data_IF_666972451303
#
_entry.id   IF_666972451303
#
_cell.length_a   1.000
_cell.length_b   1.000
_cell.length_c   1.000
_cell.angle_alpha   90.00
_cell.angle_beta   90.00
_cell.angle_gamma   90.00
#
_symmetry.space_group_name_H-M   'P 1'
#
loop_
_entity.id
_entity.type
_entity.pdbx_description
1 polymer ?
#
# COMPACT_ATOMS: atom_id res chain seq x y z
N UNK A 1 35.39 -6.29 -5.32
CA UNK A 1 34.39 -5.98 -5.13
C UNK A 1 33.63 -5.90 -3.87
N UNK A 2 32.49 -5.11 -3.45
CA UNK A 2 31.70 -4.46 -1.92
C UNK A 2 30.82 -6.12 -1.97
N UNK A 3 31.09 -6.23 -0.54
CA UNK A 3 30.58 -7.25 0.32
C UNK A 3 29.81 -7.00 1.62
N UNK A 4 28.79 -7.71 2.28
CA UNK A 4 28.69 -7.51 3.65
C UNK A 4 28.80 -8.35 4.31
N UNK A 5 29.18 -8.25 5.45
CA UNK A 5 29.11 -9.23 6.54
C UNK A 5 28.04 -9.60 7.32
N UNK A 6 27.63 -10.76 8.20
CA UNK A 6 26.19 -10.75 8.96
C UNK A 6 26.16 -9.90 9.94
N UNK A 7 27.19 -9.46 10.55
CA UNK A 7 27.18 -8.46 11.18
C UNK A 7 26.56 -6.75 10.79
N UNK A 8 27.00 -6.27 9.91
CA UNK A 8 26.55 -5.12 8.93
C UNK A 8 25.26 -5.56 8.81
N UNK A 9 24.94 -7.10 8.34
CA UNK A 9 23.57 -6.71 7.88
C UNK A 9 22.20 -6.80 9.14
N UNK A 10 22.84 -7.33 10.37
CA UNK A 10 22.03 -7.65 11.43
C UNK A 10 22.10 -6.31 11.95
N UNK A 11 23.08 -5.19 11.94
CA UNK A 11 22.69 -4.11 12.43
C UNK A 11 22.16 -2.96 11.91
N UNK A 12 22.00 -3.58 10.37
CA UNK A 12 21.07 -2.91 9.32
C UNK A 12 19.90 -3.14 9.63
N UNK A 13 19.28 -4.37 9.58
CA UNK A 13 18.45 -4.44 10.01
C UNK A 13 17.68 -3.85 11.29
N UNK A 14 18.42 -3.78 12.57
CA UNK A 14 17.87 -3.91 13.68
C UNK A 14 17.82 -2.42 14.13
N UNK A 15 18.55 -1.59 13.39
CA UNK A 15 18.39 0.03 13.00
C UNK A 15 17.17 0.48 12.00
N UNK A 16 16.94 0.08 11.43
CA UNK A 16 16.00 0.25 10.62
C UNK A 16 14.54 -1.03 9.76
N UNK A 17 14.18 -1.88 11.14
CA UNK A 17 13.39 -2.49 11.45
C UNK A 17 11.73 -2.31 10.65
N UNK A 18 11.62 -0.89 11.28
CA UNK A 18 10.30 -0.72 10.33
C UNK A 18 10.25 -0.59 9.14
N UNK A 19 11.40 -0.46 8.31
CA UNK A 19 11.41 -0.45 6.58
C UNK A 19 11.34 -1.68 6.68
N UNK A 20 11.52 -2.82 7.02
CA UNK A 20 10.84 -4.24 6.40
C UNK A 20 9.84 -4.78 7.13
N UNK A 21 8.76 -3.59 8.63
CA UNK A 21 7.85 -4.75 8.90
C UNK A 21 6.66 -4.80 7.63
N UNK A 22 5.64 -5.56 7.83
CA UNK A 22 4.43 -5.38 6.60
C UNK A 22 3.14 -5.05 7.80
N UNK A 23 2.95 -3.71 6.95
CA UNK A 23 1.85 -3.40 7.55
C UNK A 23 0.59 -3.66 7.34
N UNK A 24 -0.99 -3.31 8.09
CA UNK A 24 -2.04 -3.69 7.81
C UNK A 24 -2.19 -3.83 6.00
N UNK A 25 -2.73 -4.51 5.37
CA UNK A 25 -3.13 -4.01 4.39
C UNK A 25 -4.78 -4.65 4.15
N UNK A 26 -5.37 -4.04 3.48
CA UNK A 26 -6.97 -4.71 2.71
C UNK A 26 -7.02 -4.53 0.89
N UNK A 27 -7.78 -6.01 0.39
CA UNK A 27 -8.72 -5.38 -1.00
C UNK A 27 -9.83 -5.20 -0.19
N UNK A 28 -9.95 -3.67 -1.31
CA UNK A 28 -11.69 -3.88 -1.40
C UNK A 28 -12.44 -3.74 -2.67
N UNK A 29 -13.45 -4.06 -2.87
CA UNK A 29 -14.50 -3.19 -4.18
C UNK A 29 -15.18 -2.33 -3.27
N UNK A 30 -15.91 -1.32 -4.39
CA UNK A 30 -16.56 -0.30 -4.15
C UNK A 30 -17.61 -0.04 -4.74
N UNK A 31 -18.58 0.55 -4.61
CA UNK A 31 -19.44 1.02 -5.92
C UNK A 31 -19.84 2.87 -5.17
N UNK A 32 -19.76 3.35 -6.14
CA UNK A 32 -19.68 4.95 -5.94
C UNK A 32 -20.79 5.75 -6.49
N UNK A 33 -21.93 6.04 -5.61
CA UNK A 33 -22.67 6.76 -6.54
C UNK A 33 -23.01 8.21 -5.71
N UNK A 34 -23.68 9.21 -6.44
CA UNK A 34 -23.66 10.00 -5.86
C UNK A 34 -24.91 10.72 -4.76
N UNK A 35 -25.96 9.73 -4.92
CA UNK A 35 -27.44 9.69 -3.72
C UNK A 35 -27.61 8.67 -3.02
N UNK A 36 -27.61 8.99 -1.83
CA UNK A 36 -27.61 8.31 -0.74
C UNK A 36 -28.74 7.36 -0.59
N UNK A 37 -30.27 7.85 -0.79
CA UNK A 37 -31.00 6.65 -1.13
C UNK A 37 -31.17 5.79 -2.54
N UNK A 38 -30.08 6.01 -3.23
CA UNK A 38 -29.34 5.55 -4.19
C UNK A 38 -28.72 4.22 -3.74
N UNK A 39 -27.77 4.70 -2.85
CA UNK A 39 -26.61 3.83 -2.63
C UNK A 39 -27.70 2.46 -1.13
N UNK A 40 -28.35 2.84 -0.73
CA UNK A 40 -29.28 2.36 -0.39
C UNK A 40 -30.50 0.98 -0.79
N UNK A 41 -30.63 1.79 -1.71
CA UNK A 41 -31.31 0.59 -2.92
C UNK A 41 -30.42 -0.56 -3.30
N UNK A 42 -29.14 -0.19 -3.59
CA UNK A 42 -28.00 -1.06 -4.17
C UNK A 42 -28.07 -2.20 -3.66
N UNK A 43 -27.47 -1.29 -1.95
CA UNK A 43 -26.91 -2.36 -0.69
C UNK A 43 -28.13 -3.24 -0.30
N UNK A 44 -29.44 -2.77 -0.44
CA UNK A 44 -31.10 -3.80 -0.57
C UNK A 44 -31.11 -4.74 -2.31
N UNK A 45 -30.67 -4.41 -2.90
CA UNK A 45 -30.45 -5.43 -4.19
C UNK A 45 -29.20 -6.52 -3.83
N UNK A 46 -28.13 -5.90 -3.12
CA UNK A 46 -27.21 -6.68 -2.85
C UNK A 46 -27.31 -7.81 -1.71
N UNK A 47 -27.86 -7.37 -1.08
CA UNK A 47 -28.42 -8.62 0.31
C UNK A 47 -29.46 -9.29 -0.33
N UNK A 48 -30.11 -9.14 -1.38
CA UNK A 48 -31.25 -10.10 -2.31
C UNK A 48 -30.51 -11.15 -3.21
N UNK A 49 -29.12 -11.04 -3.35
CA UNK A 49 -28.25 -11.93 -4.61
C UNK A 49 -27.73 -11.45 -5.66
N UNK A 50 -28.13 -9.85 -5.62
CA UNK A 50 -27.34 -9.42 -6.78
C UNK A 50 -25.58 -9.25 -6.83
N UNK A 51 -24.89 -10.21 -8.00
CA UNK A 51 -23.36 -9.45 -7.92
C UNK A 51 -23.13 -8.49 -7.88
N UNK A 52 -21.94 -8.20 -6.99
CA UNK A 52 -21.58 -7.08 -6.37
C UNK A 52 -20.73 -6.55 -7.70
N UNK A 53 -19.37 -7.52 -8.70
CA UNK A 53 -19.71 -7.02 -9.60
C UNK A 53 -20.37 -6.02 -10.72
N UNK A 54 -21.18 -7.19 -10.97
CA UNK A 54 -21.90 -6.67 -11.74
C UNK A 54 -23.21 -5.36 -11.16
N UNK A 55 -23.56 -5.00 -10.26
CA UNK A 55 -23.93 -3.74 -9.47
C UNK A 55 -23.03 -2.32 -9.46
N UNK A 56 -21.53 -2.82 -9.42
CA UNK A 56 -20.48 -1.57 -9.94
C UNK A 56 -20.63 -1.46 -11.35
N UNK A 57 -20.63 -2.11 -12.38
CA UNK A 57 -20.65 -2.06 -13.69
C UNK A 57 -21.75 -1.21 -13.98
N UNK A 58 -22.64 -1.41 -13.68
CA UNK A 58 -24.29 -1.15 -13.82
C UNK A 58 -24.42 0.23 -12.63
N UNK A 59 -24.19 0.38 -11.70
CA UNK A 59 -24.15 1.64 -10.91
C UNK A 59 -22.90 2.45 -10.61
N UNK A 60 -21.86 2.15 -10.39
CA UNK A 60 -21.29 3.02 -10.27
C UNK A 60 -20.72 4.05 -11.54
N UNK A 61 -20.04 5.45 -10.79
CA UNK A 61 -19.65 6.21 -11.21
C UNK A 61 -18.09 6.34 -11.65
N UNK A 62 -17.51 5.49 -10.34
CA UNK A 62 -16.07 5.35 -10.24
C UNK A 62 -15.76 4.63 -11.39
N UNK A 63 -14.30 4.66 -11.82
CA UNK A 63 -13.56 3.82 -13.42
C UNK A 63 -13.01 2.57 -12.95
N UNK A 64 -13.22 2.20 -11.85
CA UNK A 64 -12.96 0.98 -11.22
C UNK A 64 -14.20 0.19 -11.62
N UNK A 65 -15.18 0.59 -11.44
CA UNK A 65 -16.92 -0.14 -12.44
C UNK A 65 -16.73 -1.21 -13.29
N UNK A 66 -15.47 -1.03 -14.22
CA UNK A 66 -15.04 -1.55 -15.55
C UNK A 66 -14.67 -2.67 -14.60
N UNK A 67 -13.62 -2.87 -13.37
CA UNK A 67 -13.19 -4.07 -13.01
C UNK A 67 -14.10 -4.59 -11.93
N UNK A 68 -15.38 -4.54 -12.04
CA UNK A 68 -16.19 -4.89 -11.05
C UNK A 68 -15.96 -4.40 -9.37
N UNK A 69 -15.89 -2.88 -9.62
CA UNK A 69 -15.21 -1.89 -8.64
C UNK A 69 -14.12 -2.24 -7.76
N UNK A 70 -13.06 -3.45 -7.92
CA UNK A 70 -12.27 -3.76 -7.61
C UNK A 70 -10.99 -2.41 -7.61
N UNK A 71 -10.21 -1.93 -6.42
CA UNK A 71 -9.72 -0.95 -5.68
C UNK A 71 -8.34 -1.37 -5.98
N UNK A 72 -8.22 -3.02 -5.80
CA UNK A 72 -6.93 -3.35 -5.77
C UNK A 72 -6.49 -3.45 -4.00
N UNK A 73 -4.92 -3.78 -3.52
CA UNK A 73 -4.87 -3.88 -2.11
C UNK A 73 -4.68 -2.37 -1.95
N UNK A 74 -4.55 -1.89 -0.65
CA UNK A 74 -4.14 -0.68 -0.20
C UNK A 74 -4.10 -0.96 1.56
N UNK A 75 -3.21 0.25 2.22
CA UNK A 75 -3.06 0.63 3.42
C UNK A 75 -3.76 1.32 3.75
N UNK A 76 -3.44 2.07 5.35
CA UNK A 76 -4.16 2.99 6.29
C UNK A 76 -3.06 4.32 5.49
N UNK A 77 -3.35 5.88 5.16
CA UNK A 77 -3.27 6.90 4.21
C UNK A 77 -3.37 6.99 2.85
N UNK A 78 -3.73 5.25 2.52
CA UNK A 78 -3.86 5.67 0.82
C UNK A 78 -5.45 5.94 0.19
N UNK A 79 -6.25 6.14 1.40
CA UNK A 79 -7.66 6.33 0.66
C UNK A 79 -8.35 7.52 1.68
N UNK A 80 -9.42 8.13 1.51
CA UNK A 80 -9.95 8.65 2.35
C UNK A 80 -10.75 8.39 3.47
N UNK A 81 -10.10 8.97 5.00
CA UNK A 81 -9.99 8.18 5.97
C UNK A 81 -11.55 7.63 6.41
N UNK A 82 -12.85 8.21 5.58
CA UNK A 82 -14.30 7.56 6.23
C UNK A 82 -14.04 6.35 5.20
N UNK A 83 -13.39 6.26 4.14
CA UNK A 83 -13.28 5.09 3.26
C UNK A 83 -12.43 3.85 3.81
N UNK A 84 -11.36 4.23 4.40
CA UNK A 84 -10.82 3.88 5.50
C UNK A 84 -11.30 3.14 6.38
N UNK A 85 -11.44 4.22 7.31
CA UNK A 85 -12.25 3.63 8.55
C UNK A 85 -13.46 2.32 8.44
N UNK A 86 -13.92 2.67 7.37
CA UNK A 86 -15.42 1.28 7.29
C UNK A 86 -14.40 0.17 6.26
N UNK A 87 -13.39 0.42 5.48
CA UNK A 87 -12.95 -0.98 5.21
C UNK A 87 -11.81 -1.31 6.16
N UNK A 88 -10.82 -0.73 7.27
CA UNK A 88 -10.23 -1.92 8.03
C UNK A 88 -11.32 -2.10 8.87
N UNK A 89 -12.64 -1.80 9.25
CA UNK A 89 -12.99 -2.27 10.68
C UNK A 89 -13.89 -3.65 9.92
N UNK A 90 -14.51 -3.78 8.70
CA UNK A 90 -14.94 -4.56 8.11
C UNK A 90 -14.81 -5.75 8.45
N UNK A 91 -15.58 -7.01 8.59
CA UNK A 91 -15.19 -8.20 8.11
C UNK A 91 -14.79 -8.93 6.72
N UNK A 92 -14.35 -9.79 7.19
CA UNK A 92 -14.25 -10.68 4.80
C UNK A 92 -15.53 -10.59 4.37
N UNK A 93 -15.61 -10.45 3.33
CA UNK A 93 -17.03 -10.75 2.79
C UNK A 93 -18.31 -9.46 3.13
N UNK A 94 -17.78 -9.15 4.29
CA UNK A 94 -18.79 -8.30 4.29
C UNK A 94 -18.87 -7.04 3.44
N UNK A 95 -20.70 -6.59 3.71
CA UNK A 95 -20.99 -5.52 2.46
C UNK A 95 -21.26 -4.17 3.54
N UNK A 96 -20.94 -2.88 3.56
CA UNK A 96 -21.17 -2.31 3.84
C UNK A 96 -22.59 -1.46 4.16
N UNK A 97 -22.45 -0.95 4.78
CA UNK A 97 -23.65 0.24 4.94
C UNK A 97 -23.07 1.49 3.83
N UNK A 98 -23.95 2.80 3.10
CA UNK A 98 -23.64 3.70 2.68
C UNK A 98 -22.25 4.90 3.09
N UNK A 99 -21.23 4.82 3.02
CA UNK A 99 -19.97 5.57 3.77
C UNK A 99 -19.65 6.77 2.53
N UNK A 100 -20.14 7.75 3.43
CA UNK A 100 -20.43 9.59 3.49
C UNK A 100 -18.98 10.04 2.45
N UNK A 101 -18.71 9.96 2.03
CA UNK A 101 -17.24 10.63 1.29
C UNK A 101 -17.27 12.29 0.59
N UNK A 102 -16.23 12.82 0.42
CA UNK A 102 -15.81 14.29 -0.38
C UNK A 102 -16.74 13.64 -2.07
N UNK A 103 -16.84 12.40 -2.29
CA UNK A 103 -16.95 11.91 -3.87
C UNK A 103 -18.21 11.57 -3.90
N UNK A 104 -18.90 11.50 -2.84
CA UNK A 104 -20.24 10.71 -2.61
C UNK A 104 -20.60 9.45 -1.52
N UNK A 105 -21.15 8.47 -1.79
CA UNK A 105 -21.45 7.54 -1.17
C UNK A 105 -21.18 6.18 -1.75
N UNK A 106 -20.20 5.39 -0.95
CA UNK A 106 -19.36 3.99 -1.25
C UNK A 106 -20.14 3.35 -0.67
N UNK A 107 -20.51 1.97 -0.95
CA UNK A 107 -20.90 0.72 -0.69
C UNK A 107 -19.53 0.04 -0.74
N UNK A 108 -18.96 -0.56 0.31
CA UNK A 108 -17.32 -1.32 0.25
C UNK A 108 -17.70 -2.76 0.54
N UNK A 109 -16.98 -3.31 -0.53
CA UNK A 109 -17.15 -5.13 0.39
C UNK A 109 -15.59 -5.46 0.31
N UNK A 110 -15.24 -6.28 1.87
CA UNK A 110 -13.84 -6.48 1.52
C UNK A 110 -13.08 -7.53 1.46
N UNK A 111 -12.50 -7.56 0.21
CA UNK A 111 -11.95 -9.04 -0.67
C UNK A 111 -10.98 -9.74 0.18
N UNK A 112 -10.34 -9.28 0.79
CA UNK A 112 -9.03 -9.43 1.33
C UNK A 112 -8.69 -8.73 2.30
N UNK A 113 -8.26 -9.28 3.57
CA UNK A 113 -7.13 -8.86 4.75
C UNK A 113 -5.54 -9.14 4.91
N UNK A 114 -4.74 -8.61 4.85
CA UNK A 114 -3.14 -9.20 5.30
C UNK A 114 -2.89 -8.12 6.63
N UNK A 115 -2.72 -9.10 7.94
CA UNK A 115 -2.40 -8.65 8.94
C UNK A 115 -0.76 -8.03 9.24
N UNK A 116 -0.80 -7.22 9.67
CA UNK A 116 0.45 -6.55 10.48
C UNK A 116 1.15 -7.83 10.39
N UNK A 117 2.44 -7.24 10.10
CA UNK A 117 3.48 -8.44 10.45
C UNK A 117 4.78 -7.45 11.26
N UNK A 118 4.98 -8.48 11.86
CA UNK A 118 7.05 -7.80 12.69
C UNK A 118 7.73 -8.23 11.31
N UNK A 119 8.55 -7.64 11.30
CA UNK A 119 10.12 -8.12 10.38
C UNK A 119 10.92 -8.84 11.24
N UNK A 120 11.03 -9.73 10.37
CA UNK A 120 11.94 -10.81 10.56
C UNK A 120 13.02 -10.74 9.71
N UNK A 121 13.83 -10.80 10.69
CA UNK A 121 15.72 -11.07 10.26
C UNK A 121 15.96 -11.85 9.07
N UNK A 122 15.81 -13.15 8.93
CA UNK A 122 15.79 -14.45 8.08
C UNK A 122 14.60 -14.33 6.83
N UNK A 123 13.91 -13.09 6.83
CA UNK A 123 12.87 -13.31 5.88
C UNK A 123 13.23 -12.15 5.04
N UNK A 124 14.02 -11.78 5.96
CA UNK A 124 14.24 -10.05 5.36
C UNK A 124 15.49 -9.75 4.55
N UNK A 125 16.49 -10.65 5.17
CA UNK A 125 17.94 -11.22 4.88
C UNK A 125 18.11 -10.43 3.34
N UNK A 126 17.61 -11.15 2.19
CA UNK A 126 17.81 -10.67 1.43
C UNK A 126 17.87 -8.96 0.88
N UNK A 127 16.83 -8.74 1.14
CA UNK A 127 16.84 -7.28 0.92
C UNK A 127 17.66 -6.11 1.90
N UNK A 128 17.94 -6.47 2.92
CA UNK A 128 18.87 -5.97 3.80
C UNK A 128 20.14 -6.14 3.24
N UNK A 129 20.37 -7.78 2.67
CA UNK A 129 22.08 -7.52 2.23
C UNK A 129 22.09 -6.80 0.74
N UNK A 130 20.82 -6.44 0.24
CA UNK A 130 21.22 -5.23 -1.11
C UNK A 130 20.80 -3.99 -0.79
N UNK A 131 20.50 -3.82 0.23
CA UNK A 131 20.38 -2.65 0.61
C UNK A 131 21.80 -2.06 1.45
N UNK A 132 22.20 -2.78 2.29
CA UNK A 132 24.15 -2.57 2.49
C UNK A 132 25.14 -2.71 1.37
N UNK A 133 24.56 -3.23 0.75
CA UNK A 133 25.37 -3.74 -0.79
C UNK A 133 25.52 -1.98 -1.51
N UNK A 134 24.34 -1.36 -1.79
CA UNK A 134 23.68 -0.24 -2.46
C UNK A 134 24.64 0.90 -2.01
N UNK A 135 23.92 0.83 -0.32
CA UNK A 135 24.77 2.23 0.29
C UNK A 135 26.27 2.10 0.42
N UNK A 136 26.78 1.14 0.53
CA UNK A 136 28.38 0.56 0.25
C UNK A 136 28.88 0.71 -1.11
N UNK A 137 28.23 1.05 -1.89
CA UNK A 137 28.76 1.52 -3.32
C UNK A 137 28.47 2.94 -3.44
N UNK A 138 27.65 3.46 -3.18
CA UNK A 138 27.07 5.03 -2.86
C UNK A 138 27.82 5.65 -2.02
N UNK A 139 28.96 5.34 -1.06
CA UNK A 139 29.67 5.41 0.02
C UNK A 139 30.84 5.50 -1.24
N UNK A 140 30.96 4.76 -1.86
CA UNK A 140 32.39 4.27 -2.67
C UNK A 140 32.24 5.57 -3.68
N UNK A 141 31.07 5.25 -4.49
CA UNK A 141 30.98 6.58 -5.53
C UNK A 141 31.33 7.64 -5.44
N UNK A 142 30.81 8.33 -3.82
CA UNK A 142 30.72 9.44 -3.35
C UNK A 142 32.32 10.32 -3.09
N UNK A 143 32.99 9.09 -2.36
CA UNK A 143 34.26 8.98 -2.59
C UNK A 143 35.15 9.31 -3.15
N UNK A 144 35.00 8.51 -4.04
CA UNK A 144 35.75 8.95 -5.57
C UNK A 144 35.49 10.69 -6.06
N UNK A 145 34.13 10.33 -6.04
CA UNK A 145 33.77 12.01 -6.84
C UNK A 145 34.67 13.32 -6.28
N UNK A 146 34.58 12.65 -4.77
CA UNK A 146 35.27 13.67 -3.92
C UNK A 146 36.47 14.03 -4.26
N UNK A 147 37.58 13.06 -4.16
CA UNK A 147 39.06 12.87 -4.72
C UNK A 147 38.84 13.58 -5.32
N UNK A 148 37.86 13.38 -6.63
CA UNK A 148 38.37 13.90 -7.90
C UNK A 148 38.07 15.70 -7.96
N UNK A 149 37.36 16.22 -7.48
CA UNK A 149 36.99 17.11 -7.04
C UNK A 149 38.14 17.78 -6.48
N UNK A 150 38.45 17.37 -5.48
CA UNK A 150 40.04 17.77 -4.91
C UNK A 150 41.03 18.26 -6.09
N UNK A 151 41.29 17.10 -6.96
CA UNK A 151 42.16 17.15 -7.55
C UNK A 151 42.48 18.26 -8.78
N UNK A 152 40.92 18.54 -9.29
CA UNK A 152 40.38 19.44 -10.23
C UNK A 152 40.11 21.02 -8.99
N UNK A 153 40.03 21.28 -8.11
CA UNK A 153 40.36 22.41 -7.19
C UNK A 153 41.94 22.66 -7.33
N UNK A 154 42.52 21.64 -7.15
CA UNK A 154 44.17 22.22 -7.36
C UNK A 154 45.07 22.51 -8.41
N UNK A 155 44.26 22.10 -9.76
CA UNK A 155 44.80 22.11 -10.95
C UNK A 155 44.77 23.24 -11.22
N UNK A 156 43.08 23.86 -10.91
CA UNK A 156 42.09 25.38 -11.02
C UNK A 156 43.77 26.95 -10.75
N UNK A 157 44.41 26.59 -9.41
CA UNK A 157 44.58 27.20 -9.19
C UNK A 157 46.50 27.56 -10.32
#
# INVERSE_FOLDING_TARGET
GVAADEEELRRYFDDNKHLFNQPEMVKASHILVADENRAKEIVDELKTGMDFGDAAKSYSSCPSSEVGGALGEFGRGQMVPEFEEAAFNMELGEISAPVKTQFGYHIIRLDERKAAKDASFDDSREEVEKQVILRKQEAKYMEKINSLKEVYKVEIK
#
